data_IF_539620555144
#
_entry.id   IF_539620555144
#
_cell.length_a   1.000
_cell.length_b   1.000
_cell.length_c   1.000
_cell.angle_alpha   90.00
_cell.angle_beta   90.00
_cell.angle_gamma   90.00
#
_symmetry.space_group_name_H-M   'P 1'
#
loop_
_entity.id
_entity.type
_entity.pdbx_description
1 polymer ?
#
# COMPACT_ATOMS: atom_id res chain seq x y z
N UNK A 1 -16.22 8.99 7.74
CA UNK A 1 -14.97 9.77 8.15
C UNK A 1 -13.89 8.72 8.39
N UNK A 2 -12.87 8.93 8.33
CA UNK A 2 -11.45 7.96 8.83
C UNK A 2 -11.20 7.68 10.38
N UNK A 3 -11.06 7.21 10.82
CA UNK A 3 -10.97 7.24 12.25
C UNK A 3 -9.14 6.35 12.54
N UNK A 4 -8.91 5.97 12.23
CA UNK A 4 -6.89 5.56 11.87
C UNK A 4 -6.24 5.10 10.77
N UNK A 5 -5.23 6.13 10.87
CA UNK A 5 -4.46 5.96 10.15
C UNK A 5 -3.13 4.98 10.27
N UNK A 6 -2.53 3.96 9.42
CA UNK A 6 -1.36 3.44 9.66
C UNK A 6 -0.55 3.66 8.28
N UNK A 7 0.11 3.96 8.30
CA UNK A 7 1.52 4.75 7.08
C UNK A 7 2.51 5.09 7.73
N UNK A 8 3.64 4.85 6.59
CA UNK A 8 5.05 5.59 6.53
C UNK A 8 5.46 7.08 6.88
N UNK A 9 4.68 7.56 5.83
CA UNK A 9 5.01 9.09 6.02
C UNK A 9 3.45 10.18 6.54
N UNK A 10 3.25 10.22 7.35
CA UNK A 10 1.64 10.90 7.28
C UNK A 10 1.78 12.68 6.89
N UNK A 11 3.04 12.91 7.09
CA UNK A 11 3.27 14.25 6.17
C UNK A 11 3.25 15.11 4.81
N UNK A 12 2.33 15.76 4.63
CA UNK A 12 2.86 16.70 3.22
C UNK A 12 2.63 17.78 3.11
N UNK A 13 3.16 18.39 2.43
CA UNK A 13 3.15 19.70 2.26
C UNK A 13 1.94 20.67 2.67
N UNK A 14 0.87 19.81 2.19
CA UNK A 14 -0.76 20.72 2.45
C UNK A 14 -1.35 19.90 2.97
N UNK A 15 -1.05 18.88 4.36
CA UNK A 15 -1.54 17.96 5.66
C UNK A 15 -1.99 19.14 6.66
N UNK A 16 -2.55 20.08 6.30
CA UNK A 16 -3.28 20.62 7.49
C UNK A 16 -4.09 20.03 8.33
N UNK A 17 -5.25 19.59 7.62
CA UNK A 17 -6.56 18.77 7.76
C UNK A 17 -5.98 17.73 8.90
N UNK A 18 -5.18 16.63 8.53
CA UNK A 18 -4.75 15.55 9.11
C UNK A 18 -3.96 16.33 10.72
N UNK A 19 -3.12 17.29 10.23
CA UNK A 19 -2.16 17.83 11.58
C UNK A 19 -3.42 18.19 12.42
N UNK A 20 -4.40 19.05 12.35
CA UNK A 20 -5.25 19.37 13.20
C UNK A 20 -5.86 18.22 14.11
N UNK A 21 -6.40 16.90 12.93
CA UNK A 21 -7.50 16.53 13.43
C UNK A 21 -6.59 15.25 14.27
N UNK A 22 -5.32 15.07 14.26
CA UNK A 22 -4.26 14.22 15.36
C UNK A 22 -3.73 14.88 16.56
N UNK A 23 -3.69 16.19 16.51
CA UNK A 23 -3.70 17.02 17.37
C UNK A 23 -4.56 16.93 18.60
N UNK A 24 -5.88 17.01 18.01
CA UNK A 24 -7.23 16.97 18.82
C UNK A 24 -7.61 15.36 18.82
N UNK A 25 -6.95 14.54 18.44
CA UNK A 25 -7.06 13.23 19.11
C UNK A 25 -8.27 12.89 18.27
N UNK A 26 -8.86 13.53 16.79
CA UNK A 26 -9.95 13.35 16.01
C UNK A 26 -9.70 12.16 15.07
N UNK A 27 -8.08 11.88 15.34
CA UNK A 27 -7.73 10.44 14.30
C UNK A 27 -6.72 10.03 14.92
N UNK A 28 -6.34 8.91 15.00
CA UNK A 28 -5.22 8.30 15.19
C UNK A 28 -4.57 7.59 14.61
N UNK A 29 -3.49 7.30 14.85
CA UNK A 29 -2.03 7.02 14.05
C UNK A 29 -1.25 5.97 14.43
N UNK A 30 -0.71 5.15 13.41
CA UNK A 30 0.02 3.79 13.42
C UNK A 30 1.22 4.35 12.37
N UNK A 31 2.12 4.66 13.15
CA UNK A 31 3.58 4.88 12.24
C UNK A 31 4.42 3.82 12.51
N UNK A 32 4.67 3.16 11.46
CA UNK A 32 5.16 1.82 10.71
C UNK A 32 6.02 2.49 9.59
N UNK A 33 7.22 1.79 10.03
CA UNK A 33 8.41 2.01 8.98
C UNK A 33 8.20 1.33 7.36
N UNK A 34 8.54 1.71 6.50
CA UNK A 34 7.60 1.70 5.24
C UNK A 34 8.03 0.37 4.67
N UNK A 35 9.37 -0.29 4.85
CA UNK A 35 9.40 -1.89 4.50
C UNK A 35 8.39 -2.72 5.47
N UNK A 36 8.16 -2.35 6.81
CA UNK A 36 7.74 -3.42 7.66
C UNK A 36 5.88 -3.10 6.95
N UNK A 37 5.73 -2.18 6.37
CA UNK A 37 4.28 -1.49 5.93
C UNK A 37 4.09 -2.23 4.82
N UNK A 38 5.00 -2.28 4.03
CA UNK A 38 5.04 -3.08 2.86
C UNK A 38 4.98 -4.86 3.09
N UNK A 39 5.35 -4.71 3.47
CA UNK A 39 5.72 -6.64 4.16
C UNK A 39 4.33 -7.11 4.95
N UNK A 40 3.98 -6.33 5.98
CA UNK A 40 2.53 -6.37 6.63
C UNK A 40 1.70 -6.78 5.78
N UNK A 41 1.80 -6.21 4.67
CA UNK A 41 0.45 -6.16 3.73
C UNK A 41 0.49 -7.55 2.53
N UNK A 42 1.83 -7.35 2.17
CA UNK A 42 2.36 -8.87 1.34
C UNK A 42 2.31 -9.78 2.50
N UNK A 43 2.43 -9.81 3.71
CA UNK A 43 2.14 -10.95 4.57
C UNK A 43 0.54 -11.45 4.83
N UNK A 44 -0.24 -10.57 4.67
CA UNK A 44 -1.90 -10.72 4.58
C UNK A 44 -2.05 -11.50 3.75
N UNK A 45 -1.65 -10.90 2.43
CA UNK A 45 -1.91 -11.37 1.25
C UNK A 45 -1.24 -13.01 0.50
N UNK A 46 -0.46 -13.16 1.88
CA UNK A 46 0.32 -14.75 1.79
C UNK A 46 0.11 -15.57 2.58
N UNK A 47 -0.73 -15.38 3.62
CA UNK A 47 -1.50 -16.29 4.47
C UNK A 47 -0.35 -16.82 5.83
N UNK A 48 0.27 -15.48 5.76
CA UNK A 48 1.59 -15.62 6.59
C UNK A 48 0.91 -14.77 7.98
N UNK A 49 1.13 -14.93 9.59
CA UNK A 49 0.29 -15.45 10.82
C UNK A 49 1.38 -13.89 11.01
N UNK A 50 2.63 -14.28 11.07
CA UNK A 50 3.87 -12.81 11.57
C UNK A 50 5.22 -13.54 10.97
N UNK A 51 5.45 -12.11 11.29
CA UNK A 51 7.12 -12.27 10.52
C UNK A 51 7.89 -11.35 11.37
N UNK A 52 9.54 -11.60 12.05
CA UNK A 52 10.41 -11.00 12.48
C UNK A 52 11.14 -9.81 11.46
N UNK A 53 11.37 -8.52 11.88
CA UNK A 53 11.87 -7.88 11.23
C UNK A 53 13.12 -7.15 12.19
N UNK A 54 14.45 -7.05 11.59
CA UNK A 54 14.86 -5.86 12.64
C UNK A 54 14.76 -4.34 12.46
N UNK A 55 13.86 -3.89 11.97
CA UNK A 55 13.20 -2.61 11.54
C UNK A 55 12.67 -2.15 12.67
N UNK A 56 13.39 -0.94 12.94
CA UNK A 56 12.41 -0.46 14.26
C UNK A 56 13.09 -0.73 15.76
N UNK A 57 13.85 -1.70 15.91
CA UNK A 57 14.11 -2.31 16.82
C UNK A 57 15.19 -1.38 17.65
N UNK A 58 15.14 -1.23 18.81
CA UNK A 58 15.93 -0.05 19.76
C UNK A 58 15.04 1.43 19.54
N UNK A 59 13.99 1.89 18.78
CA UNK A 59 13.48 2.90 19.20
C UNK A 59 12.05 3.04 19.24
N UNK A 60 11.40 4.24 19.23
CA UNK A 60 10.24 4.05 20.10
C UNK A 60 8.43 3.02 19.37
N UNK A 61 9.20 2.69 17.95
CA UNK A 61 8.16 1.92 17.01
C UNK A 61 7.79 0.83 17.47
N UNK A 62 9.41 0.36 18.18
CA UNK A 62 9.27 -1.48 18.63
C UNK A 62 8.58 -1.47 19.73
N UNK A 63 8.83 -0.33 20.70
CA UNK A 63 8.57 -0.25 22.64
C UNK A 63 7.87 -1.69 23.02
N UNK A 64 6.52 -1.88 22.10
CA UNK A 64 5.83 -2.32 22.72
C UNK A 64 5.40 -3.98 22.25
N UNK A 65 6.23 -4.15 21.12
CA UNK A 65 6.38 -5.34 20.19
C UNK A 65 7.06 -5.90 20.81
N UNK A 66 6.83 -7.55 20.55
CA UNK A 66 7.56 -8.93 21.19
C UNK A 66 9.03 -8.73 20.05
N UNK A 67 10.32 -8.96 20.96
CA UNK A 67 11.46 -8.91 20.27
C UNK A 67 11.90 -10.30 20.07
N UNK A 68 12.62 -10.74 19.39
CA UNK A 68 13.32 -12.17 19.18
C UNK A 68 15.21 -12.09 19.27
N UNK A 69 16.01 -12.27 20.02
CA UNK A 69 17.54 -12.55 18.99
C UNK A 69 17.39 -14.01 18.27
N UNK A 70 17.50 -13.78 16.89
CA UNK A 70 18.05 -14.56 16.08
C UNK A 70 19.31 -14.73 15.25
N UNK A 71 19.81 -15.36 15.32
CA UNK A 71 21.24 -15.47 14.81
C UNK A 71 22.20 -14.01 14.92
N UNK A 72 21.90 -13.99 16.60
CA UNK A 72 23.20 -12.93 17.14
C UNK A 72 22.18 -11.33 17.04
N UNK A 73 20.81 -11.43 15.96
CA UNK A 73 20.26 -10.39 15.59
C UNK A 73 18.92 -10.13 16.33
N UNK A 74 18.90 -8.94 17.00
CA UNK A 74 17.72 -8.36 17.28
C UNK A 74 16.88 -8.23 16.62
N UNK A 75 15.32 -8.80 16.13
CA UNK A 75 14.38 -8.46 15.73
C UNK A 75 12.99 -8.11 16.48
N UNK A 76 12.05 -7.78 15.90
CA UNK A 76 10.62 -7.34 16.10
C UNK A 76 9.56 -8.11 15.50
N UNK A 77 8.37 -8.58 16.15
CA UNK A 77 7.33 -9.32 15.28
C UNK A 77 6.27 -8.07 14.87
N UNK A 78 5.76 -8.85 13.73
CA UNK A 78 5.03 -7.33 12.95
C UNK A 78 3.96 -8.39 12.47
N UNK A 79 2.95 -8.42 12.83
CA UNK A 79 1.58 -8.64 11.99
C UNK A 79 0.92 -8.59 10.71
N UNK A 80 0.26 -9.03 10.39
CA UNK A 80 -0.05 -8.50 8.81
C UNK A 80 -1.11 -8.00 9.06
N UNK A 81 -1.23 -6.70 7.96
CA UNK A 81 -2.75 -5.82 7.72
C UNK A 81 -3.38 -6.05 6.50
N UNK A 82 -4.66 -6.46 6.83
CA UNK A 82 -5.85 -7.16 6.48
C UNK A 82 -6.52 -5.83 5.69
N UNK A 83 -7.14 -5.93 4.84
CA UNK A 83 -7.79 -4.93 4.16
C UNK A 83 -9.52 -5.31 3.49
N UNK A 84 -10.47 -4.73 4.20
CA UNK A 84 -11.87 -4.86 3.27
C UNK A 84 -11.78 -4.44 2.23
N UNK A 85 -11.67 -3.63 1.49
CA UNK A 85 -11.05 -3.10 -0.03
C UNK A 85 -9.52 -2.52 -0.09
N UNK A 86 -9.18 -2.71 -1.30
CA UNK A 86 -8.12 -2.61 -1.88
C UNK A 86 -8.36 -1.46 -3.05
N UNK A 87 -7.63 -0.23 -2.71
CA UNK A 87 -8.15 0.81 -4.05
C UNK A 87 -7.03 1.33 -4.66
N UNK A 88 -7.02 0.59 -5.59
CA UNK A 88 -5.28 0.90 -6.87
C UNK A 88 -5.50 1.00 -7.71
N UNK A 89 -4.33 1.49 -8.58
CA UNK A 89 -4.21 2.31 -9.43
C UNK A 89 -3.04 1.31 -10.66
N UNK A 90 -3.30 1.51 -11.70
CA UNK A 90 -2.42 0.71 -12.60
C UNK A 90 -2.32 1.20 -14.21
N UNK A 91 -1.50 0.91 -14.76
CA UNK A 91 -1.97 1.97 -16.19
C UNK A 91 -2.59 1.05 -16.89
N UNK A 92 -2.49 -0.18 -17.43
CA UNK A 92 -3.21 -0.84 -18.07
C UNK A 92 -3.96 -1.82 -17.32
N UNK A 93 -5.20 -2.60 -17.81
CA UNK A 93 -5.64 -3.84 -17.15
C UNK A 93 -6.39 -4.21 -17.66
N UNK A 94 -6.89 -6.00 -17.84
CA UNK A 94 -7.91 -6.36 -18.69
C UNK A 94 -9.13 -7.06 -18.00
N UNK A 95 -9.95 -7.25 -18.79
CA UNK A 95 -11.74 -7.76 -18.12
C UNK A 95 -11.01 -8.70 -17.36
N UNK A 96 -10.52 -9.85 -17.08
CA UNK A 96 -10.08 -10.98 -16.68
C UNK A 96 -9.28 -10.28 -14.92
N UNK A 97 -9.02 -8.88 -15.17
CA UNK A 97 -8.42 -8.07 -13.78
C UNK A 97 -6.87 -8.18 -13.86
N UNK A 98 -5.73 -8.87 -14.72
CA UNK A 98 -4.67 -8.97 -14.89
C UNK A 98 -3.95 -7.37 -15.17
N UNK A 99 -2.93 -6.77 -14.32
CA UNK A 99 -2.41 -5.68 -14.30
C UNK A 99 -1.14 -5.11 -14.87
N UNK A 100 -0.75 -4.37 -15.42
CA UNK A 100 0.66 -3.52 -15.69
C UNK A 100 0.85 -2.06 -15.18
N UNK A 101 1.71 -2.00 -14.99
CA UNK A 101 1.87 -0.84 -13.53
C UNK A 101 3.30 -0.07 -14.78
N UNK A 102 3.30 1.43 -14.62
CA UNK A 102 4.17 2.31 -15.47
C UNK A 102 4.86 2.85 -14.02
N UNK A 103 6.36 2.16 -14.22
CA UNK A 103 7.38 2.87 -13.33
C UNK A 103 7.18 3.02 -11.89
N UNK A 104 6.95 4.18 -11.21
CA UNK A 104 7.17 4.16 -9.70
C UNK A 104 5.84 4.58 -9.00
N UNK A 105 4.52 4.61 -10.44
CA UNK A 105 3.09 4.02 -9.99
C UNK A 105 2.70 3.03 -9.53
N UNK A 106 3.46 1.59 -9.45
CA UNK A 106 3.34 0.79 -9.23
C UNK A 106 3.44 0.42 -7.74
N UNK A 107 4.21 1.09 -6.95
CA UNK A 107 4.16 1.13 -5.88
C UNK A 107 3.73 -0.32 -4.77
N UNK A 108 2.59 0.06 -4.07
CA UNK A 108 2.13 -0.49 -3.15
C UNK A 108 0.84 -1.48 -3.76
N UNK A 109 0.82 -1.07 -4.85
CA UNK A 109 -0.56 -1.44 -5.50
C UNK A 109 -0.68 -2.89 -5.99
N UNK A 110 0.43 -4.12 -6.32
CA UNK A 110 0.23 -5.44 -6.01
C UNK A 110 -0.04 -6.35 -4.60
N UNK A 111 0.77 -5.14 -3.77
CA UNK A 111 1.05 -6.18 -2.21
C UNK A 111 -0.91 -5.92 -1.85
N UNK A 112 -1.12 -4.57 -2.30
CA UNK A 112 -2.58 -4.21 -1.57
C UNK A 112 -3.68 -4.77 -2.00
N UNK A 113 -3.56 -5.32 -3.42
CA UNK A 113 -4.07 -6.25 -4.05
C UNK A 113 -4.47 -7.66 -3.81
N UNK A 114 -3.09 -8.12 -2.76
CA UNK A 114 -3.14 -9.37 -2.22
C UNK A 114 -4.09 -9.29 -1.07
N UNK A 115 -3.84 -8.70 -0.28
CA UNK A 115 -3.94 -8.33 0.73
C UNK A 115 -5.90 -7.78 1.57
N UNK A 116 -6.27 -7.44 0.53
CA UNK A 116 -7.77 -7.01 0.41
C UNK A 116 -8.82 -8.12 0.19
N UNK A 117 -10.19 -8.42 0.61
CA UNK A 117 -11.17 -9.00 0.65
C UNK A 117 -12.34 -9.11 -1.41
N UNK A 118 -11.68 -7.33 -1.10
CA UNK A 118 -11.96 -7.22 -2.51
C UNK A 118 -11.15 -5.89 -3.07
N UNK A 119 -10.84 -6.48 -4.58
CA UNK A 119 -9.58 -4.93 -4.74
C UNK A 119 -10.28 -4.49 -6.40
N UNK A 120 -10.48 -3.16 -6.27
CA UNK A 120 -11.19 -2.40 -7.37
C UNK A 120 -9.66 -1.34 -7.51
N UNK A 121 -9.26 -1.94 -9.36
CA UNK A 121 -8.28 -0.93 -9.84
C UNK A 121 -8.61 -0.29 -10.89
N UNK A 122 -8.14 1.12 -10.83
CA UNK A 122 -8.35 2.04 -11.39
C UNK A 122 -7.45 1.61 -13.08
N UNK A 123 -7.96 1.89 -14.16
CA UNK A 123 -6.88 1.77 -14.79
C UNK A 123 -6.98 2.92 -16.05
N UNK A 124 -6.13 3.11 -16.73
CA UNK A 124 -6.26 4.50 -17.79
C UNK A 124 -6.56 3.86 -19.25
N UNK A 125 -5.93 2.59 -19.59
CA UNK A 125 -6.39 1.77 -20.24
C UNK A 125 -7.38 0.50 -20.34
N UNK A 126 -8.09 -0.36 -20.83
CA UNK A 126 -8.58 -1.36 -20.40
C UNK A 126 -8.08 -2.16 -22.34
N UNK A 127 -6.80 -3.17 -21.65
CA UNK A 127 -6.44 -4.13 -22.76
C UNK A 127 -7.62 -4.87 -23.12
N UNK A 128 -7.47 -5.36 -24.73
CA UNK A 128 -8.28 -6.35 -25.33
C UNK A 128 -7.65 -7.70 -24.07
N UNK A 129 -8.38 -9.08 -24.46
CA UNK A 129 -7.98 -10.31 -23.67
C UNK A 129 -6.63 -11.01 -24.37
N UNK A 130 -6.24 -10.93 -24.09
CA UNK A 130 -4.82 -11.42 -25.18
C UNK A 130 -3.41 -10.41 -25.70
N UNK A 131 -4.14 -9.64 -25.47
CA UNK A 131 -3.26 -8.29 -25.77
C UNK A 131 -1.91 -8.24 -24.67
N UNK A 132 -2.40 -8.29 -23.46
CA UNK A 132 -1.35 -7.87 -22.46
C UNK A 132 -0.05 -9.37 -22.28
N UNK A 133 1.15 -8.98 -22.76
CA UNK A 133 2.04 -10.08 -22.74
C UNK A 133 2.19 -10.30 -21.27
N UNK A 134 1.58 -12.06 -21.08
CA UNK A 134 1.65 -12.64 -19.71
C UNK A 134 3.21 -12.55 -18.78
N UNK A 135 4.20 -12.02 -19.61
CA UNK A 135 5.69 -12.06 -18.48
C UNK A 135 6.19 -10.71 -18.43
N UNK A 136 5.03 -9.85 -18.46
CA UNK A 136 5.08 -8.13 -18.13
C UNK A 136 3.43 -8.16 -16.95
N UNK A 137 2.34 -9.13 -16.71
CA UNK A 137 1.64 -8.79 -16.07
C UNK A 137 1.95 -9.01 -14.44
N UNK A 138 1.88 -7.85 -13.41
CA UNK A 138 2.35 -7.98 -12.55
C UNK A 138 1.38 -8.48 -11.30
N UNK A 139 0.03 -7.88 -11.01
CA UNK A 139 -0.91 -8.15 -10.52
C UNK A 139 -1.74 -9.19 -11.63
N UNK A 140 -1.42 -10.98 -11.07
CA UNK A 140 -2.72 -11.53 -11.53
C UNK A 140 -3.98 -11.34 -11.51
N UNK A 141 -4.65 -11.26 -12.25
CA UNK A 141 -6.40 -10.74 -12.85
C UNK A 141 -7.03 -11.60 -11.05
N UNK A 142 -6.01 -12.56 -10.38
CA UNK A 142 -7.12 -13.68 -9.46
C UNK A 142 -7.08 -12.65 -8.04
N UNK A 143 -5.87 -11.54 -7.97
CA UNK A 143 -6.18 -10.53 -6.60
C UNK A 143 -7.53 -9.21 -7.48
N UNK A 144 -7.66 -9.12 -8.47
CA UNK A 144 -8.91 -8.02 -8.77
C UNK A 144 -10.28 -8.45 -9.47
N UNK A 145 -11.12 -7.50 -8.42
CA UNK A 145 -12.81 -7.94 -8.41
C UNK A 145 -13.37 -7.03 -8.98
N UNK A 146 -12.76 -5.92 -9.55
CA UNK A 146 -13.05 -5.09 -10.66
C UNK A 146 -12.43 -4.21 -11.02
N UNK A 147 -12.25 -3.44 -12.85
CA UNK A 147 -11.50 -2.82 -13.65
C UNK A 147 -12.21 -1.34 -13.43
N UNK A 148 -12.01 -0.25 -13.19
CA UNK A 148 -12.42 0.47 -13.86
C UNK A 148 -11.71 1.54 -14.32
N UNK A 149 -12.03 1.89 -16.06
CA UNK A 149 -11.50 2.87 -16.77
C UNK A 149 -11.63 4.35 -16.56
N UNK A 150 -10.33 5.37 -16.01
CA UNK A 150 -10.04 6.62 -15.73
C UNK A 150 -9.61 7.00 -16.66
N UNK A 151 -10.15 8.49 -17.04
CA UNK A 151 -9.06 9.49 -17.98
C UNK A 151 -7.64 9.39 -17.55
N UNK A 152 -6.47 9.79 -18.29
CA UNK A 152 -4.87 9.97 -18.23
C UNK A 152 -5.21 11.59 -17.46
N UNK A 153 -5.11 11.85 -16.48
CA UNK A 153 -5.07 13.10 -15.87
C UNK A 153 -2.77 12.68 -15.26
N UNK A 154 -2.25 13.69 -16.10
CA UNK A 154 -0.58 13.80 -16.00
C UNK A 154 -0.48 13.91 -14.13
N UNK A 155 0.12 13.30 -13.65
CA UNK A 155 0.07 13.30 -12.13
C UNK A 155 1.52 14.05 -11.83
N UNK A 156 0.80 15.56 -11.12
CA UNK A 156 1.20 16.10 -10.73
C UNK A 156 2.09 16.43 -9.22
N UNK A 157 3.55 17.20 -8.51
CA UNK A 157 4.00 17.14 -8.10
C UNK A 157 2.75 17.72 -6.96
N UNK A 158 2.42 16.88 -6.12
CA UNK A 158 1.90 17.50 -4.71
C UNK A 158 2.45 18.45 -4.00
N UNK A 159 2.27 19.54 -2.75
CA UNK A 159 2.72 20.61 -2.75
C UNK A 159 3.61 21.64 -2.90
N UNK A 160 4.03 21.68 -4.16
CA UNK A 160 4.67 22.30 -4.79
C UNK A 160 3.46 23.38 -5.63
N UNK A 161 3.57 24.59 -5.40
CA UNK A 161 2.67 25.60 -5.92
C UNK A 161 2.77 25.78 -7.37
N UNK A 162 2.18 25.97 -8.40
CA UNK A 162 2.37 26.13 -10.03
C UNK A 162 2.56 27.27 -9.23
N UNK A 163 4.62 27.54 -10.13
CA UNK A 163 4.72 28.83 -10.15
C UNK A 163 3.46 30.04 -11.40
N UNK A 164 3.44 31.26 -10.44
CA UNK A 164 2.25 32.17 -11.29
C UNK A 164 3.02 32.54 -12.29
#
# INVERSE_FOLDING_TARGET
MVRRVICSFPRSADSYVFDELYRRGGVELELVPQGNLAERIRAAGAGIGAFFSPTGYGTCLASTRETREIDGKQYVLEYPIHGDIALIKAERGDRWGNLVYRKAARNFGPVMAMAAKKTIATVHEVAELGTLDPETIVTPGIFVHQVVQIERVATQAGGFKKAA
#
